data_IF_373101413661
#
_entry.id   IF_373101413661
#
_cell.length_a   1.000
_cell.length_b   1.000
_cell.length_c   1.000
_cell.angle_alpha   90.00
_cell.angle_beta   90.00
_cell.angle_gamma   90.00
#
_symmetry.space_group_name_H-M   'P 1'
#
loop_
_entity.id
_entity.type
_entity.pdbx_description
1 polymer ?
#
# COMPACT_ATOMS: atom_id res chain seq x y z
N UNK A 1 -11.77 8.04 -2.39
CA UNK A 1 -11.77 6.68 -2.16
C UNK A 1 -12.04 6.28 -0.91
N UNK A 2 -12.51 4.92 -0.76
CA UNK A 2 -13.06 3.99 0.78
C UNK A 2 -11.53 3.53 1.53
N UNK A 3 -11.13 3.45 2.51
CA UNK A 3 -9.78 2.34 3.03
C UNK A 3 -10.59 1.74 4.37
N UNK A 4 -10.75 0.68 4.41
CA UNK A 4 -10.92 -0.66 4.76
C UNK A 4 -9.79 -1.19 6.25
N UNK A 5 -9.90 -0.83 7.26
CA UNK A 5 -9.29 -1.19 8.32
C UNK A 5 -9.41 -1.94 9.34
N UNK A 6 -8.75 -2.65 9.90
CA UNK A 6 -9.48 -3.15 11.20
C UNK A 6 -9.32 -2.86 12.46
N UNK A 7 -10.77 -2.34 12.97
CA UNK A 7 -11.19 -1.99 14.15
C UNK A 7 -10.41 -1.37 15.36
N UNK A 8 -9.34 -2.14 16.09
CA UNK A 8 -8.27 -1.84 16.49
C UNK A 8 -7.24 -0.72 16.04
N UNK A 9 -6.99 -0.25 14.74
CA UNK A 9 -6.52 0.57 14.49
C UNK A 9 -7.01 1.93 14.23
N UNK A 10 -8.47 1.60 13.81
CA UNK A 10 -9.21 2.80 13.01
C UNK A 10 -9.13 4.42 13.56
N UNK A 11 -9.21 4.18 15.50
CA UNK A 11 -8.96 5.10 15.79
C UNK A 11 -7.42 6.10 15.83
N UNK A 12 -6.62 5.45 15.37
CA UNK A 12 -5.11 5.88 15.14
C UNK A 12 -5.16 6.11 14.12
N UNK A 13 -5.62 5.36 13.11
CA UNK A 13 -5.78 6.00 11.06
C UNK A 13 -6.66 7.26 11.41
N UNK A 14 -7.27 7.50 12.05
CA UNK A 14 -8.15 8.86 11.95
C UNK A 14 -7.64 10.14 12.42
N UNK A 15 -6.94 9.82 13.47
CA UNK A 15 -6.59 10.99 14.20
C UNK A 15 -4.98 11.37 13.32
N UNK A 16 -4.31 10.70 12.19
CA UNK A 16 -3.39 10.74 11.28
C UNK A 16 -4.07 11.58 10.27
N UNK A 17 -5.33 11.79 10.15
CA UNK A 17 -5.98 11.90 8.58
C UNK A 17 -5.67 12.96 8.23
N UNK A 18 -4.92 14.25 8.40
CA UNK A 18 -4.44 15.10 7.63
C UNK A 18 -3.34 14.88 6.86
N UNK A 19 -2.36 13.77 8.20
CA UNK A 19 -1.13 13.44 6.71
C UNK A 19 -1.56 12.56 5.51
N UNK A 20 -2.70 11.98 5.86
CA UNK A 20 -2.88 11.14 4.97
C UNK A 20 -3.42 12.26 3.34
N UNK A 21 -4.23 13.11 3.61
CA UNK A 21 -4.96 14.29 3.14
C UNK A 21 -3.90 14.66 2.29
N UNK A 22 -2.85 15.08 2.72
CA UNK A 22 -1.34 16.00 2.79
C UNK A 22 -0.81 15.32 1.32
N UNK A 23 -0.89 13.87 1.38
CA UNK A 23 -0.25 12.70 0.62
C UNK A 23 -0.52 12.67 -1.00
N UNK A 24 -2.10 13.44 -0.79
CA UNK A 24 -3.08 13.32 -2.22
C UNK A 24 -3.02 14.70 -2.57
N UNK A 25 -2.34 14.80 -3.61
CA UNK A 25 -1.82 15.65 -4.62
C UNK A 25 -3.48 16.44 -5.67
N UNK A 26 -4.19 15.27 -5.15
CA UNK A 26 -5.82 15.23 -5.85
C UNK A 26 -6.78 14.95 -4.71
N UNK A 27 -8.18 15.98 -4.90
CA UNK A 27 -8.91 16.20 -4.04
C UNK A 27 -9.94 15.09 -4.23
N UNK A 28 -9.50 14.06 -4.00
CA UNK A 28 -10.13 12.63 -3.69
C UNK A 28 -10.58 12.61 -2.13
N UNK A 29 -11.57 12.86 -1.77
CA UNK A 29 -12.21 12.70 -0.32
C UNK A 29 -11.81 11.06 0.02
N UNK A 30 -10.91 11.02 1.23
CA UNK A 30 -10.40 9.42 2.15
C UNK A 30 -11.66 10.00 2.55
N UNK A 31 -12.20 8.43 3.02
CA UNK A 31 -12.70 7.83 4.09
C UNK A 31 -12.41 6.73 4.79
N UNK A 32 -12.15 6.48 6.03
CA UNK A 32 -12.03 5.45 6.45
C UNK A 32 -13.10 4.75 7.05
N UNK A 33 -12.86 3.19 7.45
CA UNK A 33 -14.34 2.33 7.53
C UNK A 33 -13.48 1.16 8.06
N UNK A 34 -13.91 1.10 9.57
CA UNK A 34 -13.58 -0.10 10.57
C UNK A 34 -14.26 -1.47 10.25
N UNK A 35 -13.07 -1.88 9.73
CA UNK A 35 -14.25 -3.81 8.84
C UNK A 35 -13.47 -5.32 9.60
N UNK A 36 -13.83 -5.44 10.59
CA UNK A 36 -13.08 -6.49 11.80
C UNK A 36 -12.96 -7.59 10.48
N UNK A 37 -13.34 -7.70 9.38
CA UNK A 37 -13.05 -8.93 8.47
C UNK A 37 -11.80 -8.79 7.84
N UNK A 38 -11.22 -7.36 7.80
CA UNK A 38 -9.59 -7.17 7.74
C UNK A 38 -8.67 -7.70 8.41
N UNK A 39 -8.04 -8.45 8.16
CA UNK A 39 -6.87 -8.64 9.43
C UNK A 39 -6.47 -7.57 9.95
N UNK A 40 -5.90 -7.51 11.37
CA UNK A 40 -5.27 -6.60 12.12
C UNK A 40 -4.56 -6.10 11.79
N UNK A 41 -3.93 -6.03 10.80
CA UNK A 41 -2.35 -5.22 10.29
C UNK A 41 -2.83 -5.56 8.85
N UNK A 42 -3.95 -5.71 8.21
CA UNK A 42 -4.31 -5.54 7.39
C UNK A 42 -4.73 -3.46 6.85
N UNK A 43 -5.05 -3.72 4.62
CA UNK A 43 -5.30 -2.96 4.64
C UNK A 43 -6.55 -2.89 3.43
N UNK A 44 -7.20 -2.32 3.29
CA UNK A 44 -8.24 -2.79 1.61
C UNK A 44 -8.27 -1.01 1.07
N UNK A 45 -8.33 -1.11 0.01
CA UNK A 45 -8.45 0.18 -0.48
C UNK A 45 -9.63 0.07 -1.82
N UNK A 46 -10.60 0.74 -1.34
CA UNK A 46 -11.91 0.97 -2.82
C UNK A 46 -11.84 1.92 -3.55
N UNK A 47 -11.45 1.89 -4.45
CA UNK A 47 -11.26 2.79 -5.52
C UNK A 47 -11.94 2.87 -6.55
N UNK A 48 -12.35 3.83 -7.51
CA UNK A 48 -13.10 3.85 -8.68
C UNK A 48 -12.69 3.09 -9.57
N UNK A 49 -11.66 2.43 -9.80
CA UNK A 49 -10.76 1.10 -10.54
C UNK A 49 -11.22 -0.10 -9.93
N UNK A 50 -11.54 -0.28 -9.10
CA UNK A 50 -11.76 -1.61 -7.80
C UNK A 50 -10.60 -1.44 -6.41
N UNK A 51 -10.53 -3.02 -6.27
CA UNK A 51 -10.23 -2.99 -4.91
C UNK A 51 -8.54 -3.44 -5.32
N UNK A 52 -8.27 -3.24 -4.11
CA UNK A 52 -6.34 -3.44 -3.62
C UNK A 52 -6.42 -3.28 -2.46
N UNK A 53 -5.89 -4.39 -2.37
CA UNK A 53 -5.02 -4.84 -0.87
C UNK A 53 -3.81 -3.99 -0.81
N UNK A 54 -4.26 -3.23 0.13
CA UNK A 54 -2.90 -2.50 0.70
C UNK A 54 -2.39 -3.16 1.83
N UNK A 55 -2.56 -4.12 2.72
CA UNK A 55 -1.37 -4.65 3.84
C UNK A 55 -0.43 -4.24 3.71
N UNK A 56 0.15 -3.83 4.94
CA UNK A 56 2.02 -3.98 4.68
C UNK A 56 2.63 -5.17 4.26
N UNK A 57 2.12 -6.64 4.59
CA UNK A 57 2.56 -7.36 3.60
C UNK A 57 2.59 -7.79 1.94
N UNK A 58 1.60 -6.85 1.69
CA UNK A 58 1.39 -6.62 0.06
C UNK A 58 2.63 -6.44 -0.34
N UNK A 59 2.57 -5.09 0.27
CA UNK A 59 3.65 -3.74 0.06
C UNK A 59 5.18 -4.24 0.22
N UNK A 60 5.70 -4.89 1.52
CA UNK A 60 6.77 -5.42 1.40
C UNK A 60 6.99 -6.40 0.35
N UNK A 61 6.06 -7.23 0.15
CA UNK A 61 6.80 -8.30 -0.99
C UNK A 61 6.98 -7.87 -2.44
N UNK A 62 5.63 -6.73 -2.54
CA UNK A 62 6.41 -6.24 -3.41
C UNK A 62 7.27 -5.11 -3.58
N UNK A 63 8.02 -4.65 -2.61
CA UNK A 63 9.41 -3.96 -2.60
C UNK A 63 10.29 -5.08 -2.74
N UNK A 64 10.18 -6.01 -2.17
CA UNK A 64 10.93 -7.09 -2.27
C UNK A 64 11.44 -7.31 -3.58
N UNK A 65 10.19 -8.04 -4.02
CA UNK A 65 10.41 -8.24 -5.35
C UNK A 65 10.70 -7.38 -6.67
N UNK A 66 10.46 -6.02 -6.61
CA UNK A 66 10.86 -5.04 -7.47
C UNK A 66 12.54 -4.84 -7.15
N UNK A 67 12.98 -4.75 -6.07
CA UNK A 67 14.16 -4.85 -5.60
C UNK A 67 15.05 -6.57 -5.99
N UNK A 68 14.92 -7.09 -5.98
CA UNK A 68 15.26 -8.38 -6.52
C UNK A 68 15.79 -8.29 -7.77
N UNK A 69 14.71 -8.18 -8.76
CA UNK A 69 14.40 -7.37 -10.09
C UNK A 69 15.78 -6.73 -10.66
N UNK A 70 15.57 -5.33 -9.76
CA UNK A 70 16.81 -4.46 -10.34
C UNK A 70 18.07 -4.71 -9.95
N UNK A 71 18.37 -5.84 -9.08
CA UNK A 71 19.89 -6.63 -8.51
C UNK A 71 19.93 -7.47 -9.73
N UNK A 72 19.16 -8.32 -10.77
CA UNK A 72 19.47 -9.15 -11.50
C UNK A 72 19.83 -8.66 -12.83
N UNK A 73 18.74 -6.92 -13.41
CA UNK A 73 18.90 -6.33 -14.19
C UNK A 73 20.23 -5.89 -14.29
N UNK A 74 21.09 -5.43 -13.12
CA UNK A 74 22.42 -5.02 -12.66
C UNK A 74 23.50 -6.10 -13.28
N UNK A 75 23.26 -7.56 -13.06
CA UNK A 75 23.89 -8.85 -13.11
C UNK A 75 23.88 -8.93 -14.80
N UNK A 76 22.60 -8.51 -15.50
CA UNK A 76 22.40 -9.08 -16.86
C UNK A 76 23.44 -8.32 -17.98
N UNK A 77 24.39 -7.50 -17.34
CA UNK A 77 24.75 -6.36 -18.19
C UNK A 77 26.09 -6.74 -18.27
N UNK A 78 26.88 -7.67 -17.10
CA UNK A 78 28.23 -7.96 -17.03
C UNK A 78 28.73 -9.17 -17.91
N UNK A 79 28.09 -9.42 -18.82
CA UNK A 79 28.92 -10.82 -19.49
C UNK A 79 28.63 -11.19 -21.15
N UNK A 80 28.97 -9.89 -21.79
CA UNK A 80 29.21 -9.84 -23.18
C UNK A 80 30.38 -9.17 -23.37
N UNK A 81 31.18 -9.32 -23.21
CA UNK A 81 32.63 -9.16 -23.89
C UNK A 81 34.38 -9.88 -23.62
N UNK A 82 34.12 -10.37 -24.80
CA UNK A 82 35.95 -11.24 -25.21
C UNK A 82 35.63 -12.65 -24.76
#
# INVERSE_FOLDING_TARGET
MLIHVHPSHYEATIQRRSEYEALFTVAERIRFFPDPNVEEDGCVILTPKGRMDASITTQLHRLKTELIALLEEGQGSANESD
#
